data_IF_922289150555
#
_entry.id   IF_922289150555
#
_cell.length_a   1.000
_cell.length_b   1.000
_cell.length_c   1.000
_cell.angle_alpha   90.00
_cell.angle_beta   90.00
_cell.angle_gamma   90.00
#
_symmetry.space_group_name_H-M   'P 1'
#
loop_
_entity.id
_entity.type
_entity.pdbx_description
1 polymer ?
#
# COMPACT_ATOMS: atom_id res chain seq x y z
N UNK A 1 -9.13 -10.03 -17.33
CA UNK A 1 -7.99 -9.72 -16.08
C UNK A 1 -7.25 -8.62 -16.51
N UNK A 2 -6.97 -7.34 -14.88
CA UNK A 2 -5.92 -6.15 -15.22
C UNK A 2 -4.62 -7.00 -15.27
N UNK A 3 -4.13 -7.13 -16.50
CA UNK A 3 -2.42 -7.25 -15.88
C UNK A 3 -1.74 -6.06 -15.29
N UNK A 4 -2.14 -5.36 -14.39
CA UNK A 4 -2.21 -4.15 -13.85
C UNK A 4 -1.43 -5.45 -12.22
N UNK A 5 -0.04 -5.05 -11.80
CA UNK A 5 0.22 -5.94 -10.41
C UNK A 5 0.76 -4.21 -9.04
N UNK A 6 0.88 -4.84 -8.20
CA UNK A 6 1.94 -3.79 -7.34
C UNK A 6 3.18 -3.63 -7.52
N UNK A 7 3.54 -4.92 -8.10
CA UNK A 7 5.51 -4.54 -8.73
C UNK A 7 5.62 -3.63 -9.97
N UNK A 8 4.13 -3.23 -10.65
CA UNK A 8 4.12 -2.10 -11.74
C UNK A 8 3.55 -1.10 -10.91
N UNK A 9 2.97 -0.91 -9.68
CA UNK A 9 2.89 0.29 -9.12
C UNK A 9 4.37 0.59 -8.48
N UNK A 10 5.10 -0.16 -8.29
CA UNK A 10 5.94 0.38 -7.03
C UNK A 10 7.33 0.39 -8.21
N UNK A 11 7.05 -0.08 -9.76
CA UNK A 11 7.80 0.41 -10.64
C UNK A 11 7.81 1.86 -10.95
N UNK A 12 6.35 2.25 -11.10
CA UNK A 12 5.87 3.76 -11.40
C UNK A 12 5.92 4.34 -10.21
N UNK A 13 5.85 4.20 -9.26
CA UNK A 13 6.38 4.96 -7.92
C UNK A 13 8.45 5.49 -8.13
N UNK A 14 8.82 4.53 -7.90
CA UNK A 14 9.84 4.65 -8.27
C UNK A 14 10.50 4.95 -9.37
N UNK A 15 9.81 5.13 -11.13
CA UNK A 15 10.19 5.92 -12.00
C UNK A 15 9.87 7.17 -11.71
N UNK A 16 8.90 7.82 -10.79
CA UNK A 16 8.13 8.78 -11.07
C UNK A 16 9.15 10.03 -9.43
N UNK A 17 9.55 8.94 -9.02
CA UNK A 17 10.05 9.52 -7.69
C UNK A 17 11.40 10.54 -8.39
N UNK A 18 11.78 10.05 -9.32
CA UNK A 18 13.04 10.41 -9.88
C UNK A 18 12.78 12.15 -10.75
N UNK A 19 11.56 12.28 -11.13
CA UNK A 19 11.22 13.33 -12.06
C UNK A 19 11.39 14.82 -10.88
N UNK A 20 11.44 15.88 -11.72
CA UNK A 20 11.24 17.28 -11.22
C UNK A 20 9.95 17.09 -10.08
N UNK A 21 10.24 17.76 -8.97
CA UNK A 21 8.76 17.83 -7.65
C UNK A 21 8.07 18.76 -8.33
N UNK A 22 8.21 19.42 -9.30
CA UNK A 22 7.56 20.59 -10.31
C UNK A 22 6.70 19.80 -11.19
N UNK A 23 6.37 19.02 -11.66
CA UNK A 23 6.54 17.37 -12.86
C UNK A 23 5.63 16.72 -11.99
N UNK A 24 6.02 16.02 -11.20
CA UNK A 24 5.69 14.98 -10.32
C UNK A 24 5.17 15.32 -9.28
N UNK A 25 4.02 14.75 -8.68
CA UNK A 25 3.26 14.38 -7.58
C UNK A 25 4.06 13.60 -6.94
N UNK A 26 4.53 11.91 -7.00
CA UNK A 26 5.07 11.23 -6.26
C UNK A 26 6.63 12.23 -6.04
N UNK A 27 7.50 12.74 -7.06
CA UNK A 27 8.35 13.67 -6.35
C UNK A 27 8.42 14.41 -5.49
N UNK A 28 6.94 15.25 -5.58
CA UNK A 28 6.61 16.12 -4.45
C UNK A 28 6.76 15.87 -3.15
N UNK A 29 5.93 14.52 -3.02
CA UNK A 29 6.13 13.84 -1.97
C UNK A 29 7.27 13.50 -1.52
N UNK A 30 8.04 12.90 -1.86
CA UNK A 30 9.23 12.31 -1.51
C UNK A 30 9.85 13.87 -1.40
N UNK A 31 10.42 14.47 -2.29
CA UNK A 31 10.78 16.11 -1.79
C UNK A 31 10.36 16.24 -0.79
N UNK A 32 9.57 16.48 -0.22
CA UNK A 32 8.68 16.34 1.34
C UNK A 32 8.99 15.46 2.45
N UNK A 33 9.46 14.18 2.08
CA UNK A 33 10.25 13.50 3.32
C UNK A 33 8.64 12.45 3.60
N UNK A 34 9.13 11.78 5.11
CA UNK A 34 8.46 10.42 5.55
C UNK A 34 7.38 11.57 5.63
N UNK A 35 7.70 12.60 6.79
CA UNK A 35 6.52 13.00 7.37
C UNK A 35 4.81 13.52 6.28
N UNK A 36 4.77 14.02 5.64
CA UNK A 36 4.01 14.56 4.21
C UNK A 36 3.61 13.33 3.23
N UNK A 37 4.24 12.11 3.51
CA UNK A 37 3.85 11.28 2.37
C UNK A 37 2.89 10.10 3.80
N UNK A 38 3.67 10.28 5.12
CA UNK A 38 2.83 9.44 5.84
C UNK A 38 1.48 9.99 6.30
N UNK A 39 1.24 11.55 6.13
CA UNK A 39 0.35 12.24 6.88
C UNK A 39 -0.93 11.88 5.49
N UNK A 40 -0.84 11.68 4.42
CA UNK A 40 -1.37 11.67 2.96
C UNK A 40 -1.88 10.45 3.00
N UNK A 41 -0.79 9.22 3.06
CA UNK A 41 -1.22 7.98 3.77
C UNK A 41 -2.48 8.11 4.48
N UNK A 42 -2.37 8.53 6.09
CA UNK A 42 -3.25 8.59 7.21
C UNK A 42 -4.66 9.32 6.98
N UNK A 43 -4.37 10.50 5.53
CA UNK A 43 -5.70 10.81 4.96
C UNK A 43 -6.44 9.74 4.15
N UNK A 44 -5.88 9.50 3.50
CA UNK A 44 -6.43 8.22 2.31
C UNK A 44 -6.99 6.98 3.02
N UNK A 45 -6.59 6.41 4.02
CA UNK A 45 -6.67 5.27 5.39
C UNK A 45 -8.10 5.67 5.90
N UNK A 46 -8.17 6.91 6.16
CA UNK A 46 -9.71 7.28 6.89
C UNK A 46 -10.52 7.26 5.97
N UNK A 47 -10.49 8.26 4.82
CA UNK A 47 -11.45 8.14 3.55
C UNK A 47 -11.70 6.60 2.94
N UNK A 48 -11.19 5.89 3.16
CA UNK A 48 -11.19 4.87 2.67
C UNK A 48 -11.98 4.00 3.91
N UNK A 49 -11.70 3.94 5.26
CA UNK A 49 -12.91 3.83 5.92
C UNK A 49 -14.04 4.37 6.21
N UNK A 50 -14.07 5.74 5.84
CA UNK A 50 -15.80 6.13 5.44
C UNK A 50 -16.15 5.96 4.65
N UNK A 51 -15.51 5.45 3.13
CA UNK A 51 -16.34 4.84 2.06
C UNK A 51 -17.00 3.95 2.24
N UNK A 52 -15.88 2.69 3.24
CA UNK A 52 -16.36 1.62 3.99
C UNK A 52 -17.70 1.55 4.85
N UNK A 53 -18.12 2.63 5.50
CA UNK A 53 -18.75 2.57 6.72
C UNK A 53 -20.65 3.18 6.29
N UNK A 54 -19.97 4.19 5.13
CA UNK A 54 -21.07 4.40 4.37
C UNK A 54 -21.85 3.47 3.17
N UNK A 55 -21.04 2.23 2.62
CA UNK A 55 -21.32 1.43 1.78
C UNK A 55 -20.91 2.03 0.59
N UNK A 56 -20.30 3.13 0.36
CA UNK A 56 -19.84 3.30 -0.82
C UNK A 56 -18.50 2.87 -1.29
N UNK A 57 -18.86 1.69 -2.42
CA UNK A 57 -18.28 0.87 -3.22
C UNK A 57 -17.42 1.32 -4.16
N UNK A 58 -17.50 2.64 -4.66
CA UNK A 58 -17.08 3.34 -5.74
C UNK A 58 -15.91 4.13 -4.78
N UNK A 59 -16.25 4.91 -4.03
CA UNK A 59 -15.69 5.49 -3.24
C UNK A 59 -14.55 4.60 -2.68
N UNK A 60 -14.82 3.54 -1.67
CA UNK A 60 -14.18 3.00 -1.18
C UNK A 60 -12.71 2.11 -2.15
N UNK A 61 -13.53 2.20 -3.97
CA UNK A 61 -12.58 1.58 -4.75
C UNK A 61 -11.28 2.66 -4.83
N UNK A 62 -11.87 3.91 -4.91
CA UNK A 62 -11.25 4.60 -5.36
C UNK A 62 -10.01 4.78 -3.98
N UNK A 63 -10.31 5.11 -2.90
CA UNK A 63 -9.82 4.99 -1.68
C UNK A 63 -8.25 3.85 -1.36
N UNK A 64 -8.92 3.07 -1.53
CA UNK A 64 -8.44 1.63 -1.24
C UNK A 64 -6.95 1.78 -2.33
N UNK A 65 -7.24 1.98 -3.15
CA UNK A 65 -5.92 2.64 -4.26
C UNK A 65 -5.15 3.56 -4.18
N UNK A 66 -5.76 4.31 -3.62
CA UNK A 66 -4.95 5.47 -3.15
C UNK A 66 -4.44 5.33 -2.19
N UNK A 67 -4.52 4.42 -0.95
CA UNK A 67 -3.99 4.17 0.38
C UNK A 67 -2.74 2.61 -0.25
N UNK A 68 -2.97 2.01 -1.70
CA UNK A 68 -2.11 1.45 -1.78
C UNK A 68 -0.74 2.18 -2.77
N UNK A 69 -0.87 3.18 -3.07
CA UNK A 69 -0.17 4.06 -3.75
C UNK A 69 0.41 5.02 -3.21
N UNK A 70 -0.64 5.18 -1.96
CA UNK A 70 0.60 6.36 -0.73
C UNK A 70 1.48 5.38 0.10
N UNK A 71 0.89 3.88 0.35
CA UNK A 71 1.77 3.20 1.02
C UNK A 71 3.20 3.16 0.36
N UNK A 72 3.17 2.77 -0.87
CA UNK A 72 4.24 2.18 -1.93
C UNK A 72 5.10 3.53 -1.80
N UNK A 73 4.63 4.71 -1.65
CA UNK A 73 5.21 6.12 -1.69
C UNK A 73 6.18 5.70 -0.12
N UNK A 74 5.72 5.86 0.66
CA UNK A 74 6.22 5.79 2.22
C UNK A 74 7.19 4.69 2.18
N UNK A 75 7.21 3.48 1.75
CA UNK A 75 7.99 2.41 1.56
C UNK A 75 9.35 3.44 0.64
N UNK A 76 8.95 3.57 -0.36
CA UNK A 76 10.10 4.33 -1.07
C UNK A 76 10.75 5.31 -0.11
N UNK A 77 10.48 5.99 0.41
CA UNK A 77 11.20 7.12 1.85
C UNK A 77 11.94 6.36 2.11
N UNK A 78 11.44 5.61 3.14
CA UNK A 78 11.72 4.93 4.25
C UNK A 78 13.16 3.46 3.44
N UNK A 79 13.37 3.17 2.50
CA UNK A 79 14.06 2.69 1.62
C UNK A 79 13.85 1.36 1.86
N UNK A 80 12.05 0.50 2.12
CA UNK A 80 11.62 -0.88 2.30
C UNK A 80 10.71 -0.97 0.76
N UNK A 81 12.00 -2.02 0.55
CA UNK A 81 11.04 -2.90 -1.15
C UNK A 81 10.19 -2.93 -0.96
N UNK A 82 8.91 -3.45 -1.65
CA UNK A 82 7.45 -4.37 -1.46
C UNK A 82 7.88 -5.51 -1.01
N UNK A 83 8.64 -6.45 -1.89
CA UNK A 83 8.94 -7.61 -1.77
C UNK A 83 9.03 -8.03 -0.27
N UNK A 84 9.79 -7.29 0.59
CA UNK A 84 9.42 -7.46 1.90
C UNK A 84 8.07 -7.33 2.59
N UNK A 85 7.67 -6.41 2.26
CA UNK A 85 6.01 -6.41 2.65
C UNK A 85 5.16 -7.61 2.20
N UNK A 86 5.59 -8.04 1.18
CA UNK A 86 4.39 -9.36 0.51
C UNK A 86 5.47 -10.91 0.89
N UNK A 87 6.79 -10.67 1.49
CA UNK A 87 7.55 -11.88 2.25
C UNK A 87 6.43 -12.01 3.95
N UNK A 88 6.23 -10.63 4.46
CA UNK A 88 5.32 -10.41 5.74
C UNK A 88 4.05 -11.40 5.14
N UNK A 89 3.36 -10.78 4.37
CA UNK A 89 1.93 -11.20 4.02
C UNK A 89 2.06 -12.85 3.97
N UNK A 90 2.88 -13.49 3.07
CA UNK A 90 2.74 -14.59 2.84
C UNK A 90 3.01 -15.24 4.27
N UNK A 91 3.87 -14.85 4.92
CA UNK A 91 4.26 -15.60 6.63
C UNK A 91 3.24 -15.07 7.35
N UNK A 92 2.62 -14.35 7.21
CA UNK A 92 1.25 -14.34 8.08
C UNK A 92 -0.19 -15.18 7.71
N UNK A 93 -0.35 -15.38 5.99
CA UNK A 93 -1.30 -16.18 5.83
C UNK A 93 -1.12 -17.79 5.94
N UNK A 94 0.47 -17.76 5.65
CA UNK A 94 0.94 -19.48 5.80
C UNK A 94 1.13 -19.77 7.15
N UNK A 95 0.98 -19.11 8.39
CA UNK A 95 0.97 -19.38 9.24
C UNK A 95 -0.51 -19.48 10.31
N UNK A 96 -1.37 -18.85 10.19
CA UNK A 96 -2.61 -18.59 10.49
C UNK A 96 -3.19 -19.84 9.75
N UNK A 97 -3.28 -20.37 8.73
CA UNK A 97 -3.79 -21.87 8.14
C UNK A 97 -2.90 -23.10 8.64
N UNK A 98 -1.74 -23.40 8.62
CA UNK A 98 -0.97 -24.38 9.17
C UNK A 98 -1.40 -24.10 10.64
N UNK A 99 -1.44 -23.55 11.70
CA UNK A 99 -1.70 -23.54 13.21
C UNK A 99 -3.39 -23.92 13.23
N UNK A 100 -3.76 -23.21 12.56
CA UNK A 100 -5.09 -24.02 12.96
C UNK A 100 -5.55 -25.23 12.76
N UNK A 101 -4.63 -26.06 11.25
CA UNK A 101 -4.82 -27.26 11.04
C UNK A 101 -4.25 -28.06 12.19
N UNK A 102 -3.05 -27.33 12.67
CA UNK A 102 -2.41 -28.47 13.53
C UNK A 102 -2.98 -28.85 14.84
N UNK A 103 -3.90 -27.76 15.59
CA UNK A 103 -5.01 -27.38 16.46
C UNK A 103 -6.03 -28.71 15.86
N UNK A 104 -6.70 -28.74 14.87
CA UNK A 104 -7.84 -29.53 14.87
C UNK A 104 -7.30 -30.94 15.10
N UNK A 105 -5.99 -31.56 14.78
CA UNK A 105 -5.76 -32.63 14.69
C UNK A 105 -5.28 -33.21 16.11
N UNK A 106 -5.44 -32.66 16.56
CA UNK A 106 -4.86 -32.70 18.40
C UNK A 106 -5.66 -32.66 19.75
N UNK A 107 -6.95 -32.40 18.75
CA UNK A 107 -8.28 -32.51 19.69
C UNK A 107 -9.28 -33.52 19.05
#
# INVERSE_FOLDING_TARGET
>A
MSGFSLSDLERIVDERSKASPEESWTAKLVAGGQPKAAKKLGEEAIEAVMAAVTADRNNLTYEAADVLYHLLVVLKIAGIPLQDVMAELERRTTQSGLKEKASRQSS
#
